data_IF_954375734382
#
_entry.id   IF_954375734382
#
_cell.length_a   1.000
_cell.length_b   1.000
_cell.length_c   1.000
_cell.angle_alpha   90.00
_cell.angle_beta   90.00
_cell.angle_gamma   90.00
#
_symmetry.space_group_name_H-M   'P 1'
#
loop_
_entity.id
_entity.type
_entity.pdbx_description
1 polymer ?
#
# COMPACT_ATOMS: atom_id res chain seq x y z
N UNK A 1 -26.27 12.00 -13.08
CA UNK A 1 -24.75 11.20 -12.50
C UNK A 1 -24.25 11.77 -11.24
N UNK A 2 -23.37 11.65 -10.40
CA UNK A 2 -22.59 12.46 -9.41
C UNK A 2 -21.25 12.47 -9.94
N UNK A 3 -20.53 13.18 -9.72
CA UNK A 3 -18.56 13.29 -9.95
C UNK A 3 -17.96 13.56 -8.74
N UNK A 4 -17.56 12.80 -8.30
CA UNK A 4 -16.76 13.21 -7.15
C UNK A 4 -15.00 13.20 -7.48
N UNK A 5 -14.39 14.32 -7.24
CA UNK A 5 -12.95 14.87 -7.29
C UNK A 5 -12.34 14.37 -6.06
N UNK A 6 -11.43 13.75 -6.53
CA UNK A 6 -10.31 13.37 -5.41
C UNK A 6 -8.94 13.79 -5.89
N UNK A 7 -8.73 15.10 -5.33
CA UNK A 7 -7.55 15.91 -5.32
C UNK A 7 -6.15 15.25 -5.05
N UNK A 8 -5.18 15.74 -5.68
CA UNK A 8 -3.75 15.46 -5.35
C UNK A 8 -3.46 16.00 -3.82
N UNK A 9 -3.79 16.93 -3.76
CA UNK A 9 -3.75 18.12 -2.59
C UNK A 9 -4.86 18.39 -1.92
N UNK A 10 -5.12 18.78 -1.01
CA UNK A 10 -5.62 19.09 0.39
C UNK A 10 -5.70 20.68 0.19
N UNK A 11 -6.97 21.54 0.83
CA UNK A 11 -6.81 22.73 0.36
C UNK A 11 -6.10 23.33 1.01
N UNK A 12 -4.59 23.17 2.15
CA UNK A 12 -3.82 23.46 2.31
C UNK A 12 -2.69 22.74 1.46
N UNK A 13 -2.49 23.03 0.28
CA UNK A 13 -1.59 22.35 -0.71
C UNK A 13 -0.64 21.22 0.07
N UNK A 14 -1.09 20.61 1.21
CA UNK A 14 -0.49 19.42 1.05
C UNK A 14 -0.98 17.96 0.73
N UNK A 15 -0.26 17.29 0.41
CA UNK A 15 -0.34 15.64 -0.32
C UNK A 15 -1.70 14.94 0.26
N UNK A 16 -2.83 14.52 -0.15
CA UNK A 16 -3.93 14.06 0.02
C UNK A 16 -3.52 12.50 -0.23
N UNK A 17 -3.74 11.86 0.89
CA UNK A 17 -3.20 10.46 1.04
C UNK A 17 -4.48 9.62 0.68
N UNK A 18 -5.77 10.33 0.55
CA UNK A 18 -6.70 9.30 -0.51
C UNK A 18 -6.56 9.17 -1.58
N UNK A 19 -5.82 10.26 -1.86
CA UNK A 19 -5.28 10.04 -3.69
C UNK A 19 -4.73 9.16 -4.10
N UNK A 20 -3.42 9.04 -2.85
CA UNK A 20 -2.39 7.79 -3.26
C UNK A 20 -3.17 6.66 -3.26
N UNK A 21 -4.41 6.10 -2.04
CA UNK A 21 -4.73 5.69 -1.96
C UNK A 21 -5.91 5.11 -3.19
N UNK A 22 -6.35 6.02 -3.97
CA UNK A 22 -7.18 5.68 -5.06
C UNK A 22 -6.53 5.47 -6.39
N UNK A 23 -5.45 6.00 -6.29
CA UNK A 23 -4.24 6.37 -7.64
C UNK A 23 -3.65 4.86 -7.31
N UNK A 24 -3.44 4.09 -6.63
CA UNK A 24 -2.82 2.45 -5.99
C UNK A 24 -3.91 1.65 -6.32
N UNK A 25 -5.19 1.57 -5.98
CA UNK A 25 -6.11 0.89 -6.16
C UNK A 25 -6.66 0.71 -7.69
N UNK A 26 -6.56 1.86 -8.38
CA UNK A 26 -7.19 1.65 -9.71
C UNK A 26 -5.91 1.67 -11.00
N UNK A 27 -4.26 1.66 -10.15
CA UNK A 27 -3.61 0.93 -10.79
C UNK A 27 -3.27 -0.08 -10.82
N UNK A 28 -3.61 -0.87 -10.10
CA UNK A 28 -3.91 -2.50 -10.27
C UNK A 28 -5.04 -2.98 -11.33
N UNK A 29 -6.26 -2.06 -11.25
CA UNK A 29 -6.92 -2.11 -12.33
C UNK A 29 -6.70 -2.01 -13.62
N UNK A 30 -6.29 -0.95 -14.17
CA UNK A 30 -5.26 -0.12 -15.07
C UNK A 30 -4.23 -0.93 -16.05
N UNK A 31 -3.52 -1.93 -14.92
CA UNK A 31 -2.46 -2.86 -15.10
C UNK A 31 -3.44 -3.63 -15.89
N UNK A 32 -4.73 -4.39 -16.37
CA UNK A 32 -5.37 -5.09 -16.91
C UNK A 32 -6.07 -4.72 -17.56
N UNK A 33 -6.73 -3.60 -17.65
CA UNK A 33 -8.03 -3.12 -18.83
C UNK A 33 -7.63 -1.48 -19.75
N UNK A 34 -6.73 -0.72 -18.89
CA UNK A 34 -6.18 0.27 -19.55
C UNK A 34 -5.21 0.14 -20.95
N UNK A 35 -5.51 1.10 -21.38
CA UNK A 35 -4.85 1.51 -22.69
C UNK A 35 -3.83 2.44 -22.21
N UNK A 36 -3.77 3.72 -22.14
CA UNK A 36 -3.18 4.26 -21.56
C UNK A 36 -2.36 4.31 -19.88
N UNK A 37 -0.93 4.48 -19.16
CA UNK A 37 -0.62 4.50 -18.38
C UNK A 37 0.23 5.12 -18.01
N UNK A 38 0.36 5.15 -16.69
CA UNK A 38 1.76 5.80 -16.00
C UNK A 38 2.34 4.88 -15.41
N UNK A 39 3.40 4.35 -15.47
CA UNK A 39 4.27 3.51 -14.64
C UNK A 39 5.18 4.26 -14.08
N UNK A 40 5.52 3.72 -12.61
CA UNK A 40 6.52 4.12 -11.35
C UNK A 40 7.36 2.92 -10.89
N UNK A 41 8.14 2.93 -10.38
CA UNK A 41 8.68 1.76 -9.43
C UNK A 41 9.72 3.03 -7.93
N UNK A 42 8.91 2.65 -6.87
CA UNK A 42 9.45 3.20 -6.10
C UNK A 42 11.42 2.41 -5.74
N UNK A 43 12.16 2.95 -4.80
CA UNK A 43 13.13 2.62 -4.28
C UNK A 43 13.37 1.14 -3.37
N UNK A 44 11.75 1.26 -2.77
CA UNK A 44 11.51 -0.12 -1.86
C UNK A 44 10.50 -0.49 -2.95
N UNK A 45 10.22 -0.78 -3.64
CA UNK A 45 9.12 -1.68 -4.37
C UNK A 45 9.73 -3.14 -5.14
N UNK A 46 8.81 -3.95 -5.01
CA UNK A 46 9.27 -5.60 -5.60
C UNK A 46 8.82 -5.15 -7.16
N UNK A 47 7.83 -4.45 -7.20
CA UNK A 47 7.33 -4.83 -8.24
C UNK A 47 6.62 -3.07 -9.05
N UNK A 48 6.42 -2.67 -10.20
CA UNK A 48 6.41 -1.71 -10.97
C UNK A 48 4.62 -1.11 -10.51
N UNK A 49 4.12 0.03 -10.33
CA UNK A 49 3.20 0.15 -9.92
C UNK A 49 2.72 1.30 -10.99
N UNK A 50 1.53 1.42 -11.37
CA UNK A 50 0.75 1.84 -12.60
C UNK A 50 -0.05 3.10 -11.75
N UNK A 51 -0.71 3.96 -12.81
CA UNK A 51 -1.60 5.05 -12.45
C UNK A 51 -2.20 5.28 -13.84
N UNK A 52 -3.50 5.79 -13.81
CA UNK A 52 -4.17 6.48 -14.97
C UNK A 52 -3.58 6.85 -16.09
N UNK A 53 -3.58 7.42 -17.31
CA UNK A 53 -3.06 7.83 -18.08
C UNK A 53 -3.90 8.98 -18.85
N UNK A 54 -3.37 10.47 -19.40
CA UNK A 54 -4.03 11.33 -19.64
C UNK A 54 -5.44 11.04 -20.10
N UNK A 55 -6.14 11.04 -20.03
CA UNK A 55 -7.29 11.16 -20.92
C UNK A 55 -8.28 9.85 -20.99
N UNK A 56 -7.51 8.94 -20.02
CA UNK A 56 -7.64 7.70 -19.80
C UNK A 56 -9.21 7.52 -18.99
N UNK A 57 -9.93 6.41 -19.40
CA UNK A 57 -11.61 6.10 -18.26
C UNK A 57 -11.29 4.67 -18.28
N UNK A 58 -11.21 4.45 -16.94
CA UNK A 58 -11.35 3.05 -16.47
C UNK A 58 -12.76 2.68 -15.46
N UNK A 59 -13.15 1.49 -15.79
CA UNK A 59 -14.40 1.57 -14.83
C UNK A 59 -13.74 0.52 -13.63
N UNK A 60 -14.85 -0.04 -12.37
CA UNK A 60 -14.76 -0.80 -11.82
C UNK A 60 -16.06 -0.83 -11.65
N UNK A 61 -16.60 -2.09 -10.60
CA UNK A 61 -17.91 -2.34 -9.96
C UNK A 61 -17.85 -3.06 -8.93
N UNK A 62 -18.19 -2.40 -7.90
CA UNK A 62 -18.85 -2.95 -6.70
C UNK A 62 -20.27 -2.96 -6.15
N UNK A 63 -20.42 -4.13 -5.58
CA UNK A 63 -21.78 -4.60 -5.56
C UNK A 63 -22.62 -4.23 -6.68
N UNK A 64 -22.45 -4.27 -8.06
CA UNK A 64 -23.59 -4.28 -9.26
C UNK A 64 -23.48 -2.85 -9.65
N UNK A 65 -22.86 -1.73 -8.77
CA UNK A 65 -22.40 -0.63 -9.24
C UNK A 65 -21.61 -0.03 -9.75
N UNK A 66 -21.54 0.62 -10.87
CA UNK A 66 -20.60 0.73 -12.02
C UNK A 66 -20.09 2.18 -11.65
N UNK A 67 -18.32 2.35 -11.68
CA UNK A 67 -17.90 3.51 -11.07
C UNK A 67 -16.84 3.97 -12.29
N UNK A 68 -16.86 5.19 -12.82
CA UNK A 68 -16.41 5.28 -13.92
C UNK A 68 -14.78 6.43 -13.20
N UNK A 69 -13.83 6.22 -13.85
CA UNK A 69 -12.36 6.78 -13.11
C UNK A 69 -12.31 7.42 -14.41
N UNK A 70 -11.49 8.28 -14.13
CA UNK A 70 -10.75 9.30 -14.82
C UNK A 70 -9.50 10.25 -14.35
N UNK A 71 -8.61 9.82 -15.05
CA UNK A 71 -7.18 11.05 -14.42
C UNK A 71 -7.67 12.69 -15.30
N UNK A 72 -7.34 13.37 -14.67
CA UNK A 72 -7.59 14.91 -14.76
C UNK A 72 -6.24 16.01 -14.46
N UNK A 73 -5.61 16.81 -14.70
CA UNK A 73 -4.87 17.77 -14.85
C UNK A 73 -5.17 19.22 -15.04
N UNK A 74 -4.95 20.22 -14.07
CA UNK A 74 -5.34 21.76 -14.52
C UNK A 74 -4.16 22.07 -14.41
N UNK A 75 -3.49 22.80 -15.44
CA UNK A 75 -2.65 23.88 -16.03
C UNK A 75 -3.52 25.07 -15.07
N UNK A 76 -2.74 25.97 -14.20
CA UNK A 76 -2.70 27.11 -14.40
C UNK A 76 -1.34 27.81 -14.93
N UNK A 77 -1.74 28.58 -15.68
CA UNK A 77 -0.72 29.67 -16.12
C UNK A 77 -1.08 30.99 -15.13
N UNK A 78 0.51 31.01 -14.38
CA UNK A 78 0.93 32.06 -13.56
C UNK A 78 2.23 32.31 -13.72
N UNK A 79 2.48 33.50 -14.19
CA UNK A 79 3.55 33.77 -15.60
C UNK A 79 5.32 33.59 -14.60
N UNK A 80 5.04 32.97 -12.81
CA UNK A 80 6.41 32.39 -12.22
C UNK A 80 6.29 30.87 -11.89
N UNK A 81 5.40 29.78 -11.81
CA UNK A 81 4.98 29.04 -10.95
C UNK A 81 3.96 28.11 -11.75
N UNK A 82 4.52 27.06 -12.46
CA UNK A 82 3.62 25.95 -13.04
C UNK A 82 2.68 24.79 -11.69
N UNK A 83 2.14 25.81 -10.90
CA UNK A 83 1.39 24.58 -10.30
C UNK A 83 -0.08 23.57 -10.92
N UNK A 84 0.55 22.85 -11.27
CA UNK A 84 -0.52 21.62 -11.61
C UNK A 84 -1.27 21.27 -10.37
N UNK A 85 -2.40 21.38 -10.86
CA UNK A 85 -3.29 20.77 -9.93
C UNK A 85 -3.70 19.02 -10.72
N UNK A 86 -3.64 17.95 -10.05
CA UNK A 86 -3.95 16.91 -10.85
C UNK A 86 -5.38 16.49 -9.69
N UNK A 87 -6.13 15.54 -10.52
CA UNK A 87 -7.58 15.01 -9.88
C UNK A 87 -7.88 13.94 -10.13
N UNK A 88 -8.63 12.83 -9.73
CA UNK A 88 -9.49 12.04 -10.38
C UNK A 88 -10.57 11.95 -10.28
N UNK A 89 -11.64 11.92 -11.00
CA UNK A 89 -12.69 11.60 -10.67
C UNK A 89 -13.33 10.58 -11.08
N UNK A 90 -13.93 10.58 -10.39
CA UNK A 90 -15.15 9.18 -9.62
C UNK A 90 -16.48 9.65 -9.95
N UNK A 91 -16.81 8.73 -11.01
CA UNK A 91 -18.47 9.30 -11.53
C UNK A 91 -19.20 7.97 -11.35
N UNK A 92 -20.31 8.12 -10.78
CA UNK A 92 -21.42 6.99 -10.50
C UNK A 92 -22.75 7.70 -10.53
N UNK A 93 -24.03 6.92 -10.15
CA UNK A 93 -24.68 7.45 -10.16
C UNK A 93 -25.62 7.67 -9.06
N UNK A 94 -26.24 8.66 -8.58
CA UNK A 94 -26.71 9.45 -7.57
C UNK A 94 -27.28 8.89 -6.58
N UNK A 95 -28.03 7.84 -6.70
CA UNK A 95 -29.22 7.00 -6.16
C UNK A 95 -28.28 6.13 -5.11
N UNK A 96 -26.53 5.82 -5.38
CA UNK A 96 -25.60 4.94 -4.73
C UNK A 96 -24.79 6.14 -3.77
N UNK A 97 -25.30 7.15 -3.74
CA UNK A 97 -24.17 8.19 -3.34
C UNK A 97 -23.50 7.46 -1.38
N UNK A 98 -24.90 7.08 -0.98
CA UNK A 98 -24.30 6.74 0.43
C UNK A 98 -23.29 5.36 0.65
N UNK A 99 -23.41 4.13 -0.61
CA UNK A 99 -22.83 2.97 -0.83
C UNK A 99 -21.37 3.36 -1.61
N UNK A 100 -21.61 4.52 -2.70
CA UNK A 100 -20.13 4.83 -2.97
C UNK A 100 -19.10 5.73 -1.70
N UNK A 101 -20.13 6.76 -0.70
CA UNK A 101 -18.91 7.01 -0.23
C UNK A 101 -18.10 6.66 1.43
N UNK A 102 -19.59 5.80 1.68
CA UNK A 102 -19.89 5.36 3.44
C UNK A 102 -18.41 3.81 2.94
N UNK A 103 -19.06 3.12 2.07
CA UNK A 103 -18.80 1.60 2.22
C UNK A 103 -17.71 1.39 1.35
N UNK A 104 -17.40 1.77 0.01
CA UNK A 104 -16.81 2.05 -1.52
C UNK A 104 -15.37 2.21 -1.01
N UNK A 105 -14.99 3.56 -0.62
CA UNK A 105 -14.27 4.46 -0.76
C UNK A 105 -13.48 3.85 0.51
N UNK A 106 -14.01 3.57 1.84
CA UNK A 106 -12.96 3.03 2.78
C UNK A 106 -12.72 1.67 2.59
N UNK A 107 -13.72 0.92 1.83
CA UNK A 107 -13.10 -0.67 1.12
C UNK A 107 -11.62 -0.54 -0.01
N UNK A 108 -11.30 0.48 -0.75
CA UNK A 108 -10.39 0.79 -1.79
C UNK A 108 -9.40 0.96 -1.17
N UNK A 109 -9.57 1.88 0.16
CA UNK A 109 -8.31 2.08 1.07
C UNK A 109 -7.89 1.12 1.65
N UNK A 110 -8.83 0.24 2.01
CA UNK A 110 -8.21 -0.84 2.81
C UNK A 110 -7.18 -1.86 1.85
N UNK A 111 -7.91 -2.15 0.68
CA UNK A 111 -7.08 -2.65 -0.74
C UNK A 111 -5.91 -2.29 -1.19
N UNK A 112 -6.06 -0.57 -1.07
CA UNK A 112 -4.58 0.15 -1.65
C UNK A 112 -3.42 -0.21 -0.52
N UNK A 113 -4.12 0.25 0.89
CA UNK A 113 -3.33 -0.65 2.04
C UNK A 113 -2.20 -1.63 1.69
N UNK A 114 -2.94 -2.91 1.23
CA UNK A 114 -2.31 -4.51 1.04
C UNK A 114 -2.19 -4.76 -0.47
N UNK A 115 -2.02 -3.94 -0.68
CA UNK A 115 -1.45 -3.59 -2.57
C UNK A 115 0.22 -3.13 -2.50
N UNK A 116 0.05 -2.24 -1.41
CA UNK A 116 1.28 -1.76 -0.98
C UNK A 116 2.21 -2.43 -0.12
N UNK A 117 1.24 -2.89 0.67
CA UNK A 117 2.19 -3.67 1.68
C UNK A 117 2.84 -4.73 1.06
N UNK A 118 2.07 -5.45 0.06
CA UNK A 118 2.56 -6.77 -1.11
C UNK A 118 3.30 -6.21 -2.09
N UNK A 119 3.85 -4.98 -2.35
CA UNK A 119 4.92 -4.65 -2.89
C UNK A 119 5.87 -3.93 -2.11
N UNK A 120 5.79 -3.62 -1.13
CA UNK A 120 7.09 -3.02 0.22
C UNK A 120 8.13 -4.61 -0.23
N UNK A 121 9.52 -3.77 -0.04
CA UNK A 121 10.69 -4.53 -0.06
C UNK A 121 10.77 -4.65 1.31
N UNK A 122 11.21 -5.30 2.28
CA UNK A 122 11.32 -5.46 3.45
C UNK A 122 12.94 -4.38 4.32
N UNK A 123 13.14 -3.71 4.36
CA UNK A 123 14.51 -3.14 4.75
C UNK A 123 15.04 -3.82 6.22
N UNK A 124 16.50 -3.58 6.75
CA UNK A 124 17.36 -3.74 7.83
C UNK A 124 17.98 -2.37 7.99
N UNK A 125 17.78 -1.87 9.22
CA UNK A 125 18.09 -0.57 9.13
C UNK A 125 19.39 -0.87 10.44
N UNK A 126 20.59 -0.35 10.00
CA UNK A 126 21.78 -0.70 10.81
C UNK A 126 22.38 0.94 11.76
N UNK A 127 22.51 0.45 13.08
CA UNK A 127 22.78 1.97 13.44
C UNK A 127 24.39 2.00 13.06
N UNK A 128 24.79 3.15 12.23
CA UNK A 128 26.35 3.53 12.04
C UNK A 128 26.82 4.23 13.18
N UNK A 129 28.17 4.15 12.76
CA UNK A 129 28.74 4.93 13.72
C UNK A 129 28.75 6.50 13.86
N UNK A 130 27.73 7.03 12.95
CA UNK A 130 27.86 8.10 12.68
C UNK A 130 26.63 8.92 13.33
N UNK A 131 25.95 8.05 14.07
CA UNK A 131 24.89 8.26 14.47
C UNK A 131 23.36 8.44 13.46
N UNK A 132 23.45 7.52 12.13
CA UNK A 132 22.81 8.09 11.72
C UNK A 132 22.30 6.12 11.20
N UNK A 133 20.83 6.62 10.83
CA UNK A 133 20.46 5.16 10.56
C UNK A 133 20.73 4.91 8.77
N UNK A 134 21.61 4.15 8.87
CA UNK A 134 21.42 3.06 7.36
C UNK A 134 20.92 2.05 7.05
N UNK A 135 19.94 1.78 5.72
CA UNK A 135 19.43 0.72 5.42
C UNK A 135 19.83 0.19 4.26
N UNK A 136 19.35 -1.39 3.93
CA UNK A 136 19.92 -2.47 3.23
C UNK A 136 18.66 -3.20 2.82
N UNK A 137 18.24 -3.43 1.71
CA UNK A 137 17.31 -4.68 1.67
C UNK A 137 17.55 -6.01 1.94
N UNK A 138 16.38 -6.58 2.91
CA UNK A 138 16.52 -7.42 3.47
C UNK A 138 16.15 -8.43 2.13
N UNK A 139 17.38 -9.08 2.11
CA UNK A 139 17.30 -10.29 0.91
C UNK A 139 17.40 -11.97 2.39
N UNK A 140 16.46 -11.98 2.54
CA UNK A 140 16.56 -13.54 3.33
C UNK A 140 15.29 -14.01 2.88
N UNK A 141 15.52 -15.51 2.71
CA UNK A 141 14.91 -16.23 1.86
C UNK A 141 13.39 -17.09 3.20
N UNK A 142 13.78 -17.23 4.04
CA UNK A 142 13.37 -17.52 5.53
C UNK A 142 11.89 -17.25 5.03
N UNK A 143 10.68 -17.66 5.18
CA UNK A 143 9.34 -17.54 5.71
C UNK A 143 8.94 -18.65 6.27
N UNK A 144 7.87 -18.37 7.39
CA UNK A 144 7.30 -19.69 7.80
C UNK A 144 7.04 -20.78 6.87
N UNK A 145 6.51 -21.13 5.81
CA UNK A 145 6.61 -22.34 5.11
C UNK A 145 8.26 -22.70 5.09
N UNK A 146 8.93 -22.29 4.87
CA UNK A 146 10.51 -22.81 4.85
C UNK A 146 11.03 -23.04 5.80
N UNK A 147 10.24 -22.67 7.37
CA UNK A 147 11.15 -23.02 8.31
C UNK A 147 11.05 -24.00 9.15
N UNK A 148 11.87 -25.03 9.14
CA UNK A 148 11.99 -26.32 10.07
C UNK A 148 11.59 -25.84 11.81
N UNK A 149 10.54 -25.77 11.68
CA UNK A 149 10.15 -25.69 13.39
C UNK A 149 8.75 -26.86 13.86
N UNK A 150 8.44 -26.66 15.29
CA UNK A 150 7.59 -27.39 15.44
C UNK A 150 6.16 -26.35 15.23
N UNK A 151 5.06 -27.47 14.35
CA UNK A 151 3.86 -26.95 13.58
C UNK A 151 3.14 -26.05 14.40
N UNK A 152 2.76 -26.73 15.99
CA UNK A 152 1.70 -26.15 16.95
C UNK A 152 2.39 -24.82 17.06
N UNK A 153 3.92 -24.65 17.78
CA UNK A 153 4.45 -23.56 17.63
C UNK A 153 4.56 -22.49 16.85
N UNK A 154 4.43 -22.79 15.39
CA UNK A 154 4.37 -22.02 14.40
C UNK A 154 3.06 -21.39 14.45
N UNK A 155 1.97 -22.06 14.66
CA UNK A 155 0.57 -21.29 14.45
C UNK A 155 0.84 -20.87 15.13
N UNK A 156 0.71 -20.84 17.04
CA UNK A 156 0.72 -20.16 18.11
C UNK A 156 1.20 -18.68 17.88
N UNK A 157 2.73 -18.84 16.62
CA UNK A 157 3.29 -17.51 16.98
C UNK A 157 2.97 -17.23 15.77
N UNK A 158 2.22 -17.76 14.64
CA UNK A 158 1.17 -16.82 13.51
C UNK A 158 0.15 -16.39 14.17
N UNK A 159 -0.44 -16.60 15.25
CA UNK A 159 -1.96 -16.60 15.45
C UNK A 159 -2.13 -15.22 16.70
N UNK A 160 -0.45 -15.32 17.26
CA UNK A 160 -0.64 -14.22 18.07
C UNK A 160 -0.11 -12.84 17.25
N UNK A 161 1.06 -13.22 16.21
CA UNK A 161 0.96 -12.06 15.02
C UNK A 161 0.16 -11.04 14.84
N UNK A 162 -1.08 -11.97 14.39
CA UNK A 162 -2.58 -11.26 13.54
C UNK A 162 -3.09 -11.19 14.32
N UNK A 163 -2.86 -11.34 16.39
CA UNK A 163 -3.66 -10.50 17.18
C UNK A 163 -3.09 -9.45 17.53
N UNK A 164 -1.76 -9.32 16.79
CA UNK A 164 -1.09 -8.22 17.66
C UNK A 164 -1.89 -6.88 16.47
N UNK A 165 -1.53 -7.08 15.29
CA UNK A 165 -2.08 -6.39 14.07
C UNK A 165 -3.44 -6.02 14.29
N UNK A 166 -4.50 -6.96 14.49
CA UNK A 166 -5.68 -6.69 14.58
C UNK A 166 -6.11 -5.67 15.69
N UNK A 167 -5.42 -6.13 17.24
CA UNK A 167 -6.29 -5.31 18.31
C UNK A 167 -5.54 -4.18 18.21
N UNK A 168 -4.58 -3.65 17.40
CA UNK A 168 -3.92 -2.18 17.27
C UNK A 168 -3.08 -1.88 18.99
N UNK A 169 -2.74 -3.29 19.47
CA UNK A 169 -1.82 -3.34 20.63
C UNK A 169 -0.51 -2.44 20.14
N UNK A 170 0.25 -1.49 21.68
CA UNK A 170 0.62 -0.43 21.25
C UNK A 170 2.19 -1.19 21.07
N UNK A 171 2.25 -2.59 21.80
CA UNK A 171 3.66 -2.86 22.40
C UNK A 171 3.59 -4.96 21.86
N UNK A 172 4.75 -5.23 21.50
CA UNK A 172 4.52 -6.72 21.85
C UNK A 172 6.24 -6.94 21.52
N UNK A 173 6.45 -7.75 22.20
CA UNK A 173 7.77 -8.24 22.89
C UNK A 173 7.71 -10.22 22.79
N UNK A 174 9.00 -10.33 22.28
CA UNK A 174 9.38 -11.83 22.18
C UNK A 174 10.80 -12.33 22.33
N UNK A 175 10.63 -13.52 23.75
CA UNK A 175 12.48 -13.57 23.84
C UNK A 175 12.43 -15.14 23.26
N UNK A 176 13.75 -14.74 22.10
CA UNK A 176 14.25 -16.64 21.29
C UNK A 176 15.67 -16.60 21.94
N UNK A 177 15.18 -17.94 22.86
CA UNK A 177 16.46 -18.79 23.22
C UNK A 177 16.59 -20.02 22.77
N UNK A 178 18.05 -20.41 23.00
CA UNK A 178 18.54 -21.89 22.34
C UNK A 178 19.84 -21.96 22.14
N UNK A 179 20.74 -23.03 21.61
CA UNK A 179 21.76 -23.11 21.26
C UNK A 179 21.96 -22.49 20.17
N UNK A 180 23.20 -21.68 19.65
CA UNK A 180 23.61 -21.08 18.03
C UNK A 180 23.57 -22.25 17.19
N UNK A 181 22.75 -21.29 15.99
CA UNK A 181 22.35 -22.29 14.70
C UNK A 181 21.16 -22.80 14.72
N UNK A 182 19.71 -22.36 15.85
CA UNK A 182 18.82 -22.87 15.79
C UNK A 182 18.32 -21.98 15.18
N UNK A 183 18.32 -21.43 14.25
CA UNK A 183 17.36 -20.35 13.21
C UNK A 183 16.80 -19.04 14.00
N UNK A 184 17.15 -18.63 14.94
CA UNK A 184 16.71 -17.56 15.85
C UNK A 184 16.81 -16.38 14.62
N UNK A 185 17.53 -15.95 14.22
CA UNK A 185 17.77 -15.16 13.59
C UNK A 185 17.00 -14.98 11.94
N UNK A 186 16.45 -16.68 11.80
CA UNK A 186 15.88 -16.85 10.80
C UNK A 186 14.16 -16.30 11.11
N UNK A 187 14.16 -16.63 11.76
CA UNK A 187 12.83 -16.25 12.53
C UNK A 187 12.23 -14.83 12.67
N UNK A 188 13.46 -14.44 13.14
CA UNK A 188 12.94 -13.00 13.18
C UNK A 188 12.71 -12.02 11.24
N UNK A 189 13.82 -13.05 10.76
CA UNK A 189 13.36 -12.40 9.41
C UNK A 189 11.85 -12.87 8.72
N UNK A 190 11.54 -14.28 8.52
CA UNK A 190 10.02 -14.83 8.78
C UNK A 190 9.58 -13.87 9.25
N UNK A 191 9.51 -13.48 10.21
CA UNK A 191 8.70 -12.73 10.86
C UNK A 191 8.30 -11.18 10.59
N UNK A 192 9.50 -10.72 9.72
CA UNK A 192 9.88 -9.71 9.20
C UNK A 192 8.91 -9.75 7.94
N UNK A 193 9.29 -10.36 7.25
CA UNK A 193 8.57 -10.92 5.84
C UNK A 193 7.12 -11.15 5.88
N UNK A 194 6.46 -11.96 7.06
CA UNK A 194 5.20 -12.24 7.18
C UNK A 194 4.34 -10.90 7.44
N UNK A 195 4.84 -9.84 8.18
CA UNK A 195 4.39 -8.67 8.28
C UNK A 195 4.54 -7.32 7.36
N UNK A 196 5.80 -8.17 6.83
CA UNK A 196 6.27 -6.78 5.74
C UNK A 196 6.79 -5.46 6.31
N UNK A 197 7.63 -5.78 7.75
CA UNK A 197 7.96 -4.70 8.84
C UNK A 197 9.29 -4.71 8.32
N UNK A 198 9.86 -3.85 8.72
CA UNK A 198 11.32 -3.54 8.49
C UNK A 198 11.87 -3.86 9.47
N UNK A 199 13.49 -4.35 9.67
CA UNK A 199 14.30 -4.93 10.78
C UNK A 199 14.86 -4.09 11.34
#
# INVERSE_FOLDING_TARGET
VLTAKVEDKTKMGLRNSLYDDVSEYIGSKVRCDGKKMKATRESAAKYLTFALGDDEVIYDVYEGIRIEYRYSKVEKSDASKILGQEYMEVRFEEKHRGVILDRYFPYIVNLASELRSKNKITMVHNNSSTNRWDKVKLIHPSTFDTMAMNNDLKRSVIEDLDLFISRKASKRSYLLYGPPGTGKTSLVAAIANYLNFDI
#
